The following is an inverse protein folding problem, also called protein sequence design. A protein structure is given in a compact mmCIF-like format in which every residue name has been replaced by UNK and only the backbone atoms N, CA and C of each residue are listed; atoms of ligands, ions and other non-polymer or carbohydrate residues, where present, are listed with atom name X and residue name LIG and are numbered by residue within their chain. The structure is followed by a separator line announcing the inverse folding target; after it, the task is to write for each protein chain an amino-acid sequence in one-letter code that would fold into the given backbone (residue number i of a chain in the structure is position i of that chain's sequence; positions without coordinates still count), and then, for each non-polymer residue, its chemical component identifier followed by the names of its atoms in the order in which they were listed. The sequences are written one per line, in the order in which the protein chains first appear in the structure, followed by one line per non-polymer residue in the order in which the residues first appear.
data_IF_147915506421
#
_entry.id   IF_147915506421
#
_cell.length_a   1.000
_cell.length_b   1.000
_cell.length_c   1.000
_cell.angle_alpha   90.00
_cell.angle_beta   90.00
_cell.angle_gamma   90.00
#
_symmetry.space_group_name_H-M   'P 1'
#
loop_
_entity.id
_entity.type
_entity.pdbx_description
1 polymer ?
#
# COMPACT_ATOMS: atom_id res chain seq x y z
N UNK A 1 -14.53 3.28 -3.44
CA UNK A 1 -16.04 3.16 -3.78
C UNK A 1 -16.24 2.47 -4.68
N UNK A 2 -16.86 3.45 -5.99
CA UNK A 2 -16.89 3.18 -7.31
C UNK A 2 -16.67 1.53 -8.20
N UNK A 3 -15.40 1.81 -8.24
CA UNK A 3 -14.89 1.02 -9.14
C UNK A 3 -14.15 -0.59 -8.69
N UNK A 4 -14.44 -0.78 -7.22
CA UNK A 4 -14.38 -2.42 -6.52
C UNK A 4 -15.80 -3.26 -7.36
N UNK A 5 -16.85 -2.85 -7.32
CA UNK A 5 -17.98 -3.11 -7.03
C UNK A 5 -18.07 -3.64 -8.61
N UNK A 6 -18.14 -2.56 -8.92
CA UNK A 6 -17.96 -2.83 -10.96
C UNK A 6 -17.00 -4.15 -11.76
N UNK A 7 -15.90 -3.97 -11.00
CA UNK A 7 -15.24 -5.31 -11.29
C UNK A 7 -15.00 -5.82 -10.38
N UNK A 8 -15.68 -6.33 -9.64
CA UNK A 8 -15.72 -7.71 -8.65
C UNK A 8 -17.59 -8.25 -9.67
N UNK A 9 -18.58 -7.32 -9.89
CA UNK A 9 -19.05 -8.67 -10.43
C UNK A 9 -19.07 -9.00 -11.89
N UNK A 10 -18.10 -7.92 -13.08
CA UNK A 10 -17.74 -8.55 -13.83
C UNK A 10 -16.79 -9.47 -14.19
N UNK A 11 -15.85 -9.86 -13.29
CA UNK A 11 -14.57 -10.58 -13.54
C UNK A 11 -14.56 -11.15 -12.16
N UNK A 12 -15.24 -11.35 -11.43
CA UNK A 12 -15.31 -11.87 -10.58
C UNK A 12 -14.06 -11.78 -8.77
N UNK A 13 -13.90 -11.73 -7.75
CA UNK A 13 -13.09 -11.44 -6.56
C UNK A 13 -11.88 -11.76 -6.87
N UNK A 14 -11.33 -12.70 -7.26
CA UNK A 14 -10.21 -13.38 -7.59
C UNK A 14 -9.52 -12.94 -9.22
N UNK A 15 -9.98 -12.86 -9.64
CA UNK A 15 -9.53 -11.84 -10.81
C UNK A 15 -9.44 -11.00 -11.05
N UNK A 16 -10.28 -9.87 -10.08
CA UNK A 16 -9.85 -8.39 -9.95
C UNK A 16 -8.75 -8.57 -9.03
N UNK A 17 -8.15 -9.13 -7.70
CA UNK A 17 -7.12 -9.38 -7.59
C UNK A 17 -6.02 -9.18 -8.20
N UNK A 18 -5.89 -10.55 -8.89
CA UNK A 18 -4.79 -10.82 -10.09
C UNK A 18 -4.64 -9.67 -10.90
N UNK A 19 -5.74 -8.62 -11.22
CA UNK A 19 -5.37 -7.99 -12.72
C UNK A 19 -4.86 -6.77 -12.12
N UNK A 20 -5.29 -6.46 -10.64
CA UNK A 20 -4.78 -5.22 -10.04
C UNK A 20 -3.73 -5.46 -9.50
N UNK A 21 -3.05 -6.65 -8.87
CA UNK A 21 -1.92 -6.58 -8.79
C UNK A 21 -0.96 -6.86 -10.24
N UNK A 22 -1.17 -7.38 -10.93
CA UNK A 22 -0.23 -7.15 -12.62
C UNK A 22 -0.96 -5.76 -13.05
N UNK A 23 -1.49 -4.89 -12.67
CA UNK A 23 -1.74 -3.32 -12.84
C UNK A 23 -0.52 -2.77 -12.13
N UNK A 24 -0.30 -2.84 -11.15
CA UNK A 24 0.50 -2.67 -10.41
C UNK A 24 2.28 -2.90 -10.14
N UNK A 25 2.46 -3.81 -11.32
CA UNK A 25 4.11 -4.19 -11.40
C UNK A 25 4.65 -3.15 -12.21
N UNK A 26 3.82 -2.42 -13.03
CA UNK A 26 4.90 -1.29 -13.81
C UNK A 26 5.01 -0.21 -13.31
N UNK A 27 4.23 0.13 -12.35
CA UNK A 27 4.58 1.51 -11.47
C UNK A 27 5.85 0.85 -10.51
N UNK A 28 6.24 -0.19 -9.34
CA UNK A 28 7.60 -0.74 -9.01
C UNK A 28 8.72 -0.69 -10.30
N UNK A 29 8.20 -0.97 -12.01
CA UNK A 29 9.56 -1.28 -12.36
C UNK A 29 9.46 0.17 -13.30
N UNK A 30 8.88 0.91 -12.87
CA UNK A 30 9.06 3.04 -13.34
C UNK A 30 10.29 3.20 -12.32
N UNK A 31 10.41 3.08 -10.96
CA UNK A 31 11.24 3.45 -10.38
C UNK A 31 12.69 2.89 -10.75
N UNK A 32 13.07 1.97 -11.99
CA UNK A 32 14.51 1.58 -12.60
C UNK A 32 14.20 3.09 -13.12
N UNK A 33 13.99 4.01 -13.74
CA UNK A 33 14.22 5.29 -14.76
C UNK A 33 13.69 6.31 -14.10
N UNK A 34 14.11 7.27 -13.10
CA UNK A 34 13.63 8.64 -12.41
C UNK A 34 13.50 9.27 -13.81
N UNK A 35 12.39 9.18 -14.28
CA UNK A 35 11.97 10.12 -15.21
C UNK A 35 10.36 10.57 -14.75
N UNK A 36 10.47 11.57 -14.48
CA UNK A 36 9.28 12.32 -14.24
C UNK A 36 7.88 12.19 -14.86
N UNK A 37 7.88 12.08 -16.46
CA UNK A 37 6.74 11.71 -16.76
C UNK A 37 6.25 10.40 -16.71
N UNK A 38 7.37 9.25 -16.65
CA UNK A 38 6.59 7.95 -16.70
C UNK A 38 6.12 7.67 -15.00
N UNK A 39 6.99 7.77 -13.79
CA UNK A 39 6.64 7.80 -12.56
C UNK A 39 5.26 8.64 -12.22
N UNK A 40 4.98 9.93 -13.19
CA UNK A 40 3.86 10.34 -12.69
C UNK A 40 2.72 9.54 -13.52
N UNK A 41 2.72 9.54 -14.65
CA UNK A 41 1.75 8.29 -15.20
C UNK A 41 1.19 6.97 -14.41
N UNK A 42 2.74 6.52 -14.13
CA UNK A 42 2.26 5.07 -13.35
C UNK A 42 1.78 5.47 -11.92
N UNK A 43 2.11 6.41 -11.23
CA UNK A 43 1.26 6.36 -9.75
C UNK A 43 -0.24 7.10 -10.06
N UNK A 44 -0.24 7.35 -11.02
CA UNK A 44 -1.64 7.77 -11.30
C UNK A 44 -2.76 6.37 -11.40
N UNK A 45 -2.18 5.66 -12.57
CA UNK A 45 -2.27 4.44 -12.79
C UNK A 45 -2.76 3.36 -11.61
N UNK A 46 -1.67 3.45 -10.50
CA UNK A 46 -1.30 3.03 -9.09
C UNK A 46 -2.41 3.47 -8.18
N UNK A 47 -3.06 4.39 -7.90
CA UNK A 47 -3.82 4.97 -7.62
C UNK A 47 -5.21 4.91 -7.88
N UNK A 48 -5.40 4.59 -9.07
CA UNK A 48 -6.58 4.39 -9.94
C UNK A 48 -7.55 2.38 -9.19
N UNK A 49 -6.02 2.04 -9.03
CA UNK A 49 -6.45 0.35 -9.03
C UNK A 49 -6.27 0.06 -7.44
N UNK A 50 -5.92 1.47 -6.85
CA UNK A 50 -5.51 0.86 -5.07
C UNK A 50 -7.15 0.65 -4.29
N UNK A 51 -8.38 1.44 -5.42
CA UNK A 51 -9.75 1.36 -5.00
C UNK A 51 -9.96 0.14 -5.12
N UNK A 52 -10.08 -0.55 -6.30
CA UNK A 52 -10.64 -1.88 -6.21
C UNK A 52 -10.13 -3.16 -5.87
N UNK A 53 -8.58 -2.87 -6.18
CA UNK A 53 -8.23 -3.74 -4.90
C UNK A 53 -8.43 -3.80 -3.50
N UNK A 54 -8.15 -3.01 -2.65
CA UNK A 54 -9.04 -2.63 -1.12
C UNK A 54 -10.16 -3.41 -1.08
N UNK A 55 -10.78 -3.05 -2.18
CA UNK A 55 -12.34 -2.96 -2.16
C UNK A 55 -12.70 -4.71 -2.00
N UNK A 56 -12.12 -5.33 -3.09
CA UNK A 56 -12.26 -6.75 -4.04
C UNK A 56 -11.41 -7.53 -2.46
N UNK A 57 -10.25 -7.19 -2.01
CA UNK A 57 -9.45 -7.38 -0.87
C UNK A 57 -10.33 -7.37 0.54
N UNK A 58 -11.03 -6.91 0.81
CA UNK A 58 -12.22 -6.59 2.28
C UNK A 58 -13.26 -7.68 2.04
N UNK A 59 -14.11 -7.48 0.48
CA UNK A 59 -15.14 -8.69 1.07
C UNK A 59 -14.44 -9.96 0.56
N UNK A 60 -13.25 -9.82 0.23
CA UNK A 60 -13.11 -11.41 0.09
C UNK A 60 -12.62 -12.03 1.47
N UNK A 61 -12.42 -11.20 1.96
CA UNK A 61 -11.68 -11.70 4.06
C UNK A 61 -13.12 -11.84 4.50
N UNK A 62 -14.14 -11.10 4.42
CA UNK A 62 -15.10 -10.78 5.12
C UNK A 62 -16.07 -11.90 4.77
N UNK A 63 -16.68 -12.49 3.38
CA UNK A 63 -17.13 -13.85 2.85
C UNK A 63 -16.16 -15.01 3.67
N UNK A 64 -15.04 -14.75 3.45
CA UNK A 64 -14.16 -16.21 4.01
C UNK A 64 -15.31 -16.22 5.30
N UNK A 65 -14.88 -14.99 6.75
CA UNK A 65 -15.30 -15.01 7.61
C UNK A 65 -16.86 -15.47 8.25
N UNK A 66 -17.51 -15.15 6.92
CA UNK A 66 -19.09 -15.51 7.17
C UNK A 66 -19.25 -17.02 6.30
N UNK A 67 -18.49 -17.51 6.23
CA UNK A 67 -18.08 -18.74 5.36
C UNK A 67 -17.94 -19.83 6.93
N UNK A 68 -16.80 -19.12 7.15
CA UNK A 68 -16.07 -19.58 8.18
C UNK A 68 -17.65 -19.62 9.78
N UNK A 69 -17.57 -18.44 9.95
CA UNK A 69 -18.89 -18.55 11.14
C UNK A 69 -19.71 -19.90 10.59
N UNK A 70 -20.65 -19.70 9.58
CA UNK A 70 -21.72 -20.37 9.40
C UNK A 70 -21.19 -22.09 9.57
N UNK A 71 -19.94 -22.66 9.83
CA UNK A 71 -19.24 -23.88 10.46
C UNK A 71 -19.70 -23.86 11.55
N UNK A 72 -18.50 -23.12 12.65
CA UNK A 72 -18.47 -22.58 13.53
C UNK A 72 -19.31 -22.29 14.27
N UNK A 73 -20.58 -21.71 13.81
CA UNK A 73 -21.71 -21.53 15.04
C UNK A 73 -21.07 -20.16 15.92
N UNK A 74 -19.77 -19.68 15.67
CA UNK A 74 -19.42 -18.41 16.70
C UNK A 74 -20.03 -16.99 16.15
N UNK A 75 -20.21 -15.90 17.12
CA UNK A 75 -20.69 -14.66 16.71
C UNK A 75 -19.79 -14.09 15.46
N UNK A 76 -20.48 -13.46 14.34
CA UNK A 76 -20.05 -13.45 13.29
C UNK A 76 -19.26 -11.73 13.27
N UNK A 77 -19.38 -10.93 14.62
CA UNK A 77 -18.33 -9.80 14.68
C UNK A 77 -17.13 -10.22 15.33
N UNK A 78 -16.59 -11.55 16.25
CA UNK A 78 -16.17 -11.78 16.61
C UNK A 78 -14.75 -12.21 15.29
N UNK A 79 -15.61 -13.51 14.84
CA UNK A 79 -15.31 -14.02 13.76
C UNK A 79 -14.26 -13.31 12.68
N UNK A 80 -15.23 -12.04 12.10
CA UNK A 80 -14.89 -11.20 11.40
C UNK A 80 -13.35 -10.13 11.47
N UNK A 81 -13.83 -9.92 13.00
CA UNK A 81 -12.12 -9.15 13.75
C UNK A 81 -11.25 -10.11 13.53
N UNK A 82 -11.23 -11.02 13.47
CA UNK A 82 -10.17 -12.25 13.99
C UNK A 82 -9.51 -12.29 12.58
N UNK A 83 -10.42 -12.32 11.51
CA UNK A 83 -9.87 -12.45 10.24
C UNK A 83 -8.95 -11.44 9.75
N UNK A 84 -9.59 -10.01 10.10
CA UNK A 84 -8.98 -8.43 9.69
C UNK A 84 -7.79 -8.23 10.54
N UNK A 85 -8.00 -9.15 11.72
CA UNK A 85 -6.70 -9.26 12.67
C UNK A 85 -5.44 -9.80 12.21
N UNK A 86 -6.06 -10.74 11.18
CA UNK A 86 -4.80 -11.56 10.96
C UNK A 86 -4.27 -10.81 9.72
N UNK A 87 -5.07 -10.18 9.07
CA UNK A 87 -4.93 -9.86 7.81
C UNK A 87 -4.02 -8.43 8.02
N UNK A 88 -4.28 -7.42 9.09
CA UNK A 88 -3.86 -6.02 9.71
C UNK A 88 -2.09 -6.65 10.25
N UNK A 89 -2.08 -7.83 10.52
CA UNK A 89 -0.70 -8.07 11.06
C UNK A 89 0.04 -8.29 9.73
N UNK A 90 -0.52 -9.44 9.09
CA UNK A 90 0.51 -9.26 7.67
C UNK A 90 1.17 -8.23 6.99
N UNK A 91 -0.12 -7.30 6.61
CA UNK A 91 0.26 -5.92 5.99
C UNK A 91 1.13 -4.77 6.40
N UNK A 92 0.83 -4.71 8.17
CA UNK A 92 2.02 -3.92 8.87
C UNK A 92 3.24 -4.72 9.14
N UNK A 93 3.50 -5.79 9.01
CA UNK A 93 4.67 -6.68 8.76
C UNK A 93 5.54 -6.79 7.33
N UNK A 94 4.49 -5.84 5.91
CA UNK A 94 5.18 -5.98 5.33
C UNK A 94 6.20 -4.66 4.77
N UNK A 95 5.74 -3.72 5.82
CA UNK A 95 6.31 -2.46 5.69
C UNK A 95 8.09 -2.75 6.47
N UNK A 96 8.10 -3.81 7.47
CA UNK A 96 8.98 -4.08 8.30
C UNK A 96 10.02 -5.01 7.11
N UNK A 97 9.13 -5.77 6.42
CA UNK A 97 10.04 -6.85 5.36
C UNK A 97 10.92 -5.40 4.88
N UNK A 98 9.65 -4.78 3.92
CA UNK A 98 10.15 -4.00 3.01
C UNK A 98 11.60 -3.51 3.11
N UNK A 99 11.34 -1.95 4.97
CA UNK A 99 12.38 -1.79 5.17
C UNK A 99 13.84 -2.53 5.71
N UNK A 100 13.66 -3.66 6.26
CA UNK A 100 14.49 -4.82 6.01
C UNK A 100 15.32 -4.60 4.48
N UNK A 101 14.71 -5.22 3.81
CA UNK A 101 15.04 -5.77 2.27
C UNK A 101 16.17 -4.34 2.04
N UNK A 102 15.16 -3.19 1.69
CA UNK A 102 15.77 -2.09 1.79
C UNK A 102 17.10 -1.73 2.15
N UNK A 103 17.45 -1.73 3.59
CA UNK A 103 18.46 -2.07 4.99
C UNK A 103 19.63 -2.54 3.76
N UNK A 104 19.16 -4.44 3.66
CA UNK A 104 20.32 -4.78 3.44
C UNK A 104 21.11 -4.73 2.10
N UNK A 105 20.01 -4.29 1.05
CA UNK A 105 20.30 -3.63 -0.18
C UNK A 105 21.25 -2.42 -0.26
N UNK A 106 21.21 -1.28 0.77
CA UNK A 106 21.86 -0.17 0.55
C UNK A 106 23.32 0.20 1.81
N UNK A 107 22.87 -1.06 2.67
CA UNK A 107 23.63 -1.35 3.73
C UNK A 107 24.77 -1.84 3.03
N UNK A 108 25.08 -2.36 2.38
CA UNK A 108 26.04 -3.69 2.28
C UNK A 108 27.21 -2.89 1.35
N UNK A 109 27.09 -1.56 0.97
CA UNK A 109 28.23 -0.37 0.48
C UNK A 109 28.62 0.57 1.05
N UNK A 110 27.58 1.49 2.32
CA UNK A 110 28.25 2.29 3.14
C UNK A 110 29.01 2.02 4.39
N UNK A 111 29.58 1.10 4.12
CA UNK A 111 30.78 0.54 5.15
C UNK A 111 31.80 1.94 4.78
N UNK A 112 32.04 3.16 4.91
CA UNK A 112 32.93 4.31 5.22
C UNK A 112 32.98 4.31 6.81
N UNK A 113 34.18 4.66 7.05
CA UNK A 113 34.37 4.13 8.44
C UNK A 113 34.21 5.63 9.03
N UNK A 114 33.65 4.73 10.63
CA UNK A 114 33.36 5.82 11.68
C UNK A 114 34.94 6.39 12.14
N UNK A 115 35.07 7.45 11.18
CA UNK A 115 36.59 8.10 11.05
C UNK A 115 36.07 9.83 11.11
N UNK A 116 35.14 10.35 11.34
CA UNK A 116 35.05 11.58 11.08
C UNK A 116 34.98 12.26 12.85
N UNK A 117 36.39 11.96 13.21
CA UNK A 117 36.45 13.04 14.18
C UNK A 117 36.94 14.62 12.69
N UNK A 118 35.73 15.04 12.44
CA UNK A 118 36.24 16.36 12.32
C UNK A 118 34.88 17.74 12.23
N UNK A 119 35.94 18.12 13.19
CA UNK A 119 35.52 19.16 14.19
C UNK A 119 34.77 20.73 13.29
N UNK A 120 34.10 20.09 12.28
CA UNK A 120 33.72 21.73 10.92
C UNK A 120 32.75 21.07 10.41
N UNK A 121 31.86 20.03 10.76
CA UNK A 121 30.76 20.06 9.91
C UNK A 121 29.71 20.24 10.75
N UNK A 122 28.54 21.27 10.35
CA UNK A 122 27.20 21.77 10.63
C UNK A 122 26.61 20.90 11.57
N UNK A 123 25.80 20.92 12.38
CA UNK A 123 24.90 20.27 13.17
C UNK A 123 23.96 19.68 12.14
N UNK A 124 24.18 18.11 12.22
CA UNK A 124 22.87 17.44 11.20
C UNK A 124 21.26 18.21 11.41
N UNK A 125 20.40 18.71 10.92
CA UNK A 125 19.62 19.22 11.30
C UNK A 125 18.63 18.31 10.79
N UNK A 126 18.03 17.12 12.07
CA UNK A 126 17.17 16.10 11.89
C UNK A 126 16.01 16.58 12.83
N UNK A 127 14.87 15.81 12.49
CA UNK A 127 13.83 15.58 13.30
C UNK A 127 13.04 17.17 13.32
N UNK A 128 12.77 17.79 14.73
CA UNK A 128 11.70 18.78 14.60
C UNK A 128 12.66 20.15 13.58
N UNK A 129 13.72 19.88 13.42
CA UNK A 129 14.69 21.15 13.07
C UNK A 129 15.15 20.83 11.31
N UNK A 130 14.55 19.31 11.14
CA UNK A 130 14.84 19.10 9.22
C UNK A 130 14.12 20.12 8.41
N UNK A 131 15.14 20.52 7.28
CA UNK A 131 14.97 21.86 6.64
C UNK A 131 14.78 21.08 5.28
N UNK A 132 13.81 20.33 4.58
CA UNK A 132 13.82 19.99 2.98
C UNK A 132 14.33 20.60 1.94
N UNK A 133 14.41 22.46 1.81
CA UNK A 133 14.48 23.09 1.23
C UNK A 133 15.72 23.89 1.39
N UNK A 134 16.23 23.70 2.89
CA UNK A 134 17.73 23.93 3.21
C UNK A 134 18.88 23.33 2.61
N UNK A 135 20.13 24.74 2.60
CA UNK A 135 21.12 24.21 1.83
C UNK A 135 22.12 23.41 2.94
N UNK A 136 21.60 22.67 3.50
CA UNK A 136 22.31 21.69 4.30
C UNK A 136 22.60 19.72 3.54
N UNK A 137 23.51 19.91 3.61
CA UNK A 137 24.11 18.86 2.82
C UNK A 137 24.24 17.61 3.57
N UNK A 138 22.78 17.17 3.80
CA UNK A 138 23.39 15.30 4.23
C UNK A 138 23.53 14.09 4.12
N UNK A 139 24.78 13.47 4.31
CA UNK A 139 25.09 12.61 3.28
C UNK A 139 24.41 11.26 3.65
N UNK A 140 23.78 11.31 4.58
CA UNK A 140 22.60 9.86 4.53
C UNK A 140 21.35 10.04 3.61
N UNK A 141 20.90 11.54 2.93
CA UNK A 141 20.01 11.88 1.81
C UNK A 141 20.64 12.21 0.40
N UNK A 142 21.25 11.39 0.51
CA UNK A 142 22.36 11.02 -0.88
C UNK A 142 21.40 10.01 -1.77
N UNK A 143 21.32 10.43 -2.95
CA UNK A 143 20.22 9.60 -3.55
C UNK A 143 21.10 8.17 -3.63
N UNK A 144 20.80 7.21 -3.73
CA UNK A 144 21.57 5.76 -3.71
C UNK A 144 21.83 5.38 -4.74
N UNK A 145 23.30 4.98 -5.10
CA UNK A 145 23.97 4.59 -6.42
C UNK A 145 22.89 3.64 -7.46
N UNK A 146 23.18 3.89 -8.67
CA UNK A 146 22.07 3.42 -9.73
C UNK A 146 21.88 1.81 -9.76
N UNK A 147 23.17 1.41 -9.48
CA UNK A 147 23.24 -0.69 -8.99
C UNK A 147 21.71 -0.45 -7.67
N UNK A 148 22.80 -0.20 -6.69
CA UNK A 148 22.16 -0.55 -5.67
C UNK A 148 19.85 -0.28 -5.92
N UNK A 149 19.80 0.70 -6.32
CA UNK A 149 18.37 0.95 -6.80
C UNK A 149 17.80 0.07 -8.07
N UNK A 150 18.51 -0.32 -8.47
CA UNK A 150 18.03 -1.68 -9.52
C UNK A 150 18.35 -3.28 -9.05
N UNK A 151 19.26 -3.06 -7.97
CA UNK A 151 18.85 -4.71 -7.46
C UNK A 151 17.72 -4.07 -6.36
N UNK A 152 17.08 -3.24 -5.78
CA UNK A 152 16.23 -3.15 -4.67
C UNK A 152 14.86 -3.03 -5.89
N UNK A 153 14.57 -2.81 -6.69
CA UNK A 153 13.17 -2.43 -7.67
C UNK A 153 13.51 -4.16 -8.22
N UNK A 154 14.56 -4.66 -8.86
CA UNK A 154 14.48 -5.71 -9.23
C UNK A 154 13.62 -7.12 -8.14
N UNK A 155 14.65 -6.57 -7.10
CA UNK A 155 13.81 -7.80 -5.88
C UNK A 155 12.70 -7.33 -6.09
N UNK A 156 11.70 -6.23 -5.78
CA UNK A 156 10.31 -5.76 -5.05
C UNK A 156 9.88 -6.46 -6.53
N UNK A 157 9.96 -6.38 -7.67
CA UNK A 157 9.35 -6.87 -8.96
C UNK A 157 9.38 -8.30 -9.02
N UNK A 158 10.53 -8.78 -8.61
CA UNK A 158 10.49 -10.49 -8.40
C UNK A 158 9.23 -10.89 -7.29
N UNK A 159 9.48 -10.10 -6.18
CA UNK A 159 8.09 -10.31 -4.97
C UNK A 159 6.76 -10.36 -5.74
N UNK A 160 6.72 -9.17 -6.05
CA UNK A 160 5.57 -8.82 -7.16
C UNK A 160 4.66 -9.81 -7.88
N UNK A 161 5.52 -10.30 -8.76
CA UNK A 161 5.60 -11.37 -9.51
C UNK A 161 5.56 -13.01 -8.85
N UNK A 162 6.01 -13.31 -8.12
CA UNK A 162 5.94 -14.24 -7.12
C UNK A 162 4.41 -14.67 -5.88
N UNK A 163 3.62 -13.07 -5.69
CA UNK A 163 2.98 -12.70 -5.30
C UNK A 163 1.79 -13.30 -6.52
N UNK A 164 1.87 -12.85 -7.13
CA UNK A 164 0.58 -13.05 -8.96
C UNK A 164 0.94 -14.82 -8.61
N UNK A 165 1.56 -15.36 -8.83
CA UNK A 165 1.62 -16.93 -9.09
C UNK A 165 0.85 -17.46 -7.99
N UNK A 166 1.36 -17.16 -6.43
CA UNK A 166 0.82 -17.44 -5.13
C UNK A 166 -1.18 -17.10 -5.14
N UNK A 167 -1.28 -15.93 -5.47
CA UNK A 167 -3.18 -15.48 -6.08
C UNK A 167 -3.08 -16.22 -6.87
N UNK A 168 -2.57 -16.91 -8.13
CA UNK A 168 -3.00 -17.47 -9.15
C UNK A 168 -3.23 -19.12 -8.34
N UNK A 169 -2.52 -19.56 -7.58
CA UNK A 169 -2.33 -20.88 -7.65
C UNK A 169 -3.17 -21.57 -6.47
N UNK A 170 -2.98 -20.53 -5.16
CA UNK A 170 -3.45 -20.81 -3.68
C UNK A 170 -4.64 -20.08 -3.71
N UNK A 171 -5.29 -18.98 -4.15
CA UNK A 171 -6.60 -18.29 -3.97
C UNK A 171 -7.46 -19.21 -4.69
N UNK A 172 -8.48 -19.05 -4.09
CA UNK A 172 -10.35 -19.65 -4.73
C UNK A 172 -10.96 -18.57 -4.85
N UNK A 173 -11.58 -19.34 -6.35
CA UNK A 173 -12.30 -18.39 -6.62
C UNK A 173 -13.86 -17.87 -6.10
N UNK A 174 -13.98 -17.00 -5.33
CA UNK A 174 -15.23 -17.07 -4.55
C UNK A 174 -16.39 -17.06 -5.52
N UNK A 175 -17.16 -18.14 -5.46
CA UNK A 175 -18.28 -18.60 -6.18
C UNK A 175 -19.16 -17.28 -5.82
N UNK A 176 -19.95 -16.57 -7.33
CA UNK A 176 -20.70 -15.48 -7.20
C UNK A 176 -21.55 -15.45 -6.23
N UNK A 177 -22.36 -15.52 -4.96
CA UNK A 177 -23.09 -15.65 -4.30
C UNK A 177 -23.87 -13.55 -4.87
N UNK A 178 -22.99 -12.73 -4.97
CA UNK A 178 -23.45 -11.55 -5.50
C UNK A 178 -23.81 -11.48 -6.68
N UNK A 179 -25.50 -11.53 -6.81
CA UNK A 179 -26.42 -11.40 -7.60
C UNK A 179 -26.63 -10.39 -9.02
N UNK A 180 -26.04 -11.26 -9.98
CA UNK A 180 -25.81 -10.28 -11.64
C UNK A 180 -26.76 -9.10 -11.34
N UNK A 181 -26.37 -8.46 -11.64
CA UNK A 181 -27.03 -7.25 -12.17
C UNK A 181 -25.97 -6.29 -12.87
N UNK A 182 -26.06 -6.90 -14.04
CA UNK A 182 -25.35 -6.69 -15.09
C UNK A 182 -25.52 -5.16 -16.04
N UNK A 183 -24.93 -3.96 -15.81
CA UNK A 183 -25.54 -2.89 -16.56
C UNK A 183 -24.60 -1.32 -16.01
N UNK A 184 -24.62 -0.08 -16.76
CA UNK A 184 -24.51 1.08 -16.14
C UNK A 184 -25.65 1.46 -15.22
N UNK A 185 -26.78 0.89 -15.77
CA UNK A 185 -27.82 1.37 -14.83
C UNK A 185 -27.87 0.91 -13.27
N UNK A 186 -26.85 -0.23 -13.25
CA UNK A 186 -27.07 -0.83 -11.49
C UNK A 186 -25.90 -0.28 -11.05
N UNK A 187 -24.96 0.28 -11.83
CA UNK A 187 -23.67 1.31 -11.23
C UNK A 187 -24.27 2.59 -10.76
N UNK A 188 -25.27 3.21 -12.06
CA UNK A 188 -25.22 4.60 -11.34
C UNK A 188 -26.93 4.70 -10.05
N UNK A 189 -27.74 3.49 -10.18
CA UNK A 189 -28.09 3.32 -9.06
C UNK A 189 -27.38 2.68 -7.54
N UNK A 190 -26.10 2.62 -7.71
CA UNK A 190 -25.42 2.11 -6.60
C UNK A 190 -24.32 3.56 -6.17
N UNK A 191 -24.29 4.08 -7.38
CA UNK A 191 -23.68 5.54 -6.94
C UNK A 191 -25.00 6.60 -6.45
N UNK A 192 -25.98 6.81 -7.19
CA UNK A 192 -26.64 7.02 -5.91
C UNK A 192 -26.99 6.58 -4.46
N UNK A 193 -27.49 5.63 -4.28
CA UNK A 193 -27.46 4.62 -3.54
C UNK A 193 -26.08 5.08 -2.36
N UNK A 194 -24.79 5.12 -2.44
CA UNK A 194 -24.05 5.39 -1.72
C UNK A 194 -24.21 7.11 -1.83
N UNK A 195 -24.47 7.87 -2.80
CA UNK A 195 -24.35 9.46 -2.45
C UNK A 195 -25.97 9.83 -1.20
N UNK A 196 -26.82 9.22 -1.32
CA UNK A 196 -27.97 8.58 0.06
C UNK A 196 -27.54 8.33 0.92
N UNK A 197 -26.51 7.47 1.33
CA UNK A 197 -25.84 7.37 1.86
C UNK A 197 -25.44 8.07 2.94
N UNK A 198 -24.79 9.05 2.12
CA UNK A 198 -23.52 10.49 2.84
C UNK A 198 -24.57 11.16 3.78
N UNK A 199 -25.74 11.15 3.40
CA UNK A 199 -27.08 11.67 4.13
C UNK A 199 -27.54 10.84 5.62
N UNK A 200 -26.70 10.31 5.74
CA UNK A 200 -26.90 9.47 7.25
C UNK A 200 -25.92 9.95 8.40
N UNK A 201 -26.66 10.45 9.21
CA UNK A 201 -25.46 11.37 10.25
C UNK A 201 -24.65 10.29 10.80
N UNK A 202 -24.92 9.47 11.56
CA UNK A 202 -23.72 8.39 11.38
C UNK A 202 -22.39 7.97 10.53
N UNK A 203 -22.67 7.88 9.32
CA UNK A 203 -21.90 7.94 8.25
C UNK A 203 -20.86 8.82 8.09
N UNK A 204 -21.48 10.04 8.42
CA UNK A 204 -21.10 11.62 8.03
C UNK A 204 -20.15 11.66 9.32
N UNK A 205 -20.17 11.17 10.46
CA UNK A 205 -19.18 11.17 11.51
C UNK A 205 -18.13 10.47 11.50
N UNK A 206 -18.49 8.95 10.46
CA UNK A 206 -16.94 8.32 10.28
C UNK A 206 -15.91 9.49 9.21
N UNK A 207 -16.14 10.28 8.25
CA UNK A 207 -15.62 10.92 7.26
C UNK A 207 -14.76 11.34 7.82
N UNK A 208 -14.53 12.46 9.13
CA UNK A 208 -13.53 12.98 9.81
C UNK A 208 -12.23 11.98 10.12
N UNK A 209 -12.55 11.39 11.05
CA UNK A 209 -11.92 9.99 11.47
C UNK A 209 -11.24 9.11 10.13
N UNK A 210 -11.76 8.57 8.90
CA UNK A 210 -11.46 8.45 8.09
C UNK A 210 -10.02 9.29 7.35
N UNK A 211 -10.19 10.41 7.66
CA UNK A 211 -9.06 11.20 6.89
C UNK A 211 -8.50 11.69 7.71
N UNK A 212 -8.69 11.61 9.17
CA UNK A 212 -7.53 11.62 10.30
C UNK A 212 -6.58 10.57 10.31
N UNK A 213 -7.22 9.26 10.23
CA UNK A 213 -6.61 7.85 9.67
C UNK A 213 -5.65 8.00 8.57
N UNK A 214 -5.56 8.83 7.17
CA UNK A 214 -5.17 8.85 6.21
C UNK A 214 -3.70 9.53 6.34
N UNK A 215 -4.16 11.10 7.12
CA UNK A 215 -3.05 12.11 7.25
C UNK A 215 -2.12 11.19 8.40
N UNK A 216 -2.80 10.65 9.09
CA UNK A 216 -1.67 9.98 10.24
C UNK A 216 -0.24 9.35 9.55
N UNK A 217 -1.24 8.23 8.51
CA UNK A 217 -0.68 7.16 7.63
C UNK A 217 0.38 7.77 6.81
N UNK A 218 0.38 8.75 6.49
CA UNK A 218 0.89 9.75 5.39
C UNK A 218 1.89 10.34 5.72
N UNK A 219 1.92 10.75 7.21
CA UNK A 219 2.60 11.85 8.12
C UNK A 219 3.54 10.71 8.55
N UNK A 220 3.61 9.54 9.32
CA UNK A 220 4.58 8.38 9.36
C UNK A 220 5.10 7.50 8.17
N UNK A 221 5.00 7.78 7.27
CA UNK A 221 5.31 6.50 5.83
C UNK A 221 6.45 7.50 5.50
N UNK A 222 5.95 8.88 5.07
CA UNK A 222 7.10 9.99 4.50
C UNK A 222 7.55 10.80 5.34
N UNK A 223 7.05 11.89 5.54
CA UNK A 223 7.69 13.06 6.40
C UNK A 223 8.49 12.45 7.84
N UNK A 224 8.27 11.96 8.68
CA UNK A 224 8.31 11.10 9.59
C UNK A 224 10.19 10.35 9.58
N UNK A 225 9.30 9.24 8.62
CA UNK A 225 10.25 8.50 8.12
C UNK A 225 12.21 9.14 7.59
N UNK A 226 11.60 10.02 6.70
CA UNK A 226 12.39 11.17 6.24
C UNK A 226 13.52 12.01 7.24
N UNK A 227 12.42 12.54 8.22
CA UNK A 227 12.95 13.93 9.05
C UNK A 227 13.77 13.71 10.56
N UNK A 228 12.95 11.94 10.86
CA UNK A 228 13.39 11.66 11.91
C UNK A 228 14.34 10.29 11.84
N UNK A 229 14.01 9.29 10.48
CA UNK A 229 15.07 7.92 10.36
C UNK A 229 15.76 8.11 9.26
N UNK A 230 15.53 8.48 7.99
CA UNK A 230 16.61 8.51 7.02
C UNK A 230 17.41 9.37 7.30
N UNK A 231 17.16 11.01 7.65
CA UNK A 231 18.03 12.02 8.38
C UNK A 231 19.18 11.61 8.88
N UNK A 232 18.74 10.97 10.07
CA UNK A 232 19.86 10.30 11.25
C UNK A 232 20.27 9.17 10.95
N UNK A 233 20.20 8.06 10.28
CA UNK A 233 20.52 7.06 10.07
C UNK A 233 20.89 6.31 9.02
N UNK A 234 20.29 7.45 7.67
CA UNK A 234 20.93 7.19 6.21
C UNK A 234 20.18 5.91 5.26
N UNK A 235 19.30 5.36 6.04
CA UNK A 235 18.23 3.98 5.72
C UNK A 235 16.53 4.73 5.11
#
# INVERSE_FOLDING_TARGET
LFLPEITIENFGCKRVLIFTTILGLPYLASNMYLRWDVLLSMSTLFGLISGPYNGALTVYIDELAIRYQALTKQDLEFVVAVFFGVYSCFMEGTQIFGNAISFIVISERHVLPRNLTDNNTLPLKCGIDFDAHGNVTNSNLEVPPEHERIVLVCTYVGMGLFSVLLLCCFLDPLKNDIKEGSGWKSACHRFLAAIKHVGNPHQILLIPITILIGIESALYSNEFTEAYIACSWGV
#
